data_IF_703769977622
#
_entry.id   IF_703769977622
#
_cell.length_a   1.000
_cell.length_b   1.000
_cell.length_c   1.000
_cell.angle_alpha   90.00
_cell.angle_beta   90.00
_cell.angle_gamma   90.00
#
_symmetry.space_group_name_H-M   'P 1'
#
loop_
_entity.id
_entity.type
_entity.pdbx_description
1 polymer ?
#
# COMPACT_ATOMS: atom_id res chain seq x y z
N UNK A 1 -15.05 13.16 -3.05
CA UNK A 1 -14.51 11.94 -3.28
C UNK A 1 -13.08 12.12 -3.66
N UNK A 2 -13.19 12.57 -5.10
CA UNK A 2 -11.69 11.95 -5.53
C UNK A 2 -10.62 13.66 -5.64
N UNK A 3 -9.76 13.23 -5.58
CA UNK A 3 -8.54 13.82 -5.44
C UNK A 3 -8.52 14.97 -4.02
N UNK A 4 -8.64 14.05 -2.90
CA UNK A 4 -8.68 14.82 -1.44
C UNK A 4 -7.44 13.53 -0.63
N UNK A 5 -6.17 14.00 -0.60
CA UNK A 5 -5.20 13.64 -0.14
C UNK A 5 -5.21 13.43 1.48
N UNK A 6 -5.89 14.62 1.97
CA UNK A 6 -6.37 14.24 3.39
C UNK A 6 -7.19 12.91 4.19
N UNK A 7 -6.24 12.26 4.69
CA UNK A 7 -6.28 10.34 4.99
C UNK A 7 -8.19 10.77 6.32
N UNK A 8 -7.90 12.50 7.18
CA UNK A 8 -8.89 12.67 8.13
C UNK A 8 -10.56 12.76 7.37
N UNK A 9 -10.15 13.07 6.15
CA UNK A 9 -11.59 13.26 5.36
C UNK A 9 -11.69 12.73 4.23
N UNK A 10 -10.44 11.82 3.85
CA UNK A 10 -10.48 11.25 2.45
C UNK A 10 -12.08 9.65 2.90
N UNK A 11 -12.08 9.18 3.73
CA UNK A 11 -12.27 8.33 4.44
C UNK A 11 -11.32 7.22 5.05
N UNK A 12 -10.13 7.33 4.81
CA UNK A 12 -9.34 6.57 5.49
C UNK A 12 -8.40 6.02 6.50
N UNK A 13 -8.93 7.56 7.24
CA UNK A 13 -8.70 7.02 8.67
C UNK A 13 -10.29 6.68 9.38
N UNK A 14 -11.02 6.96 9.31
CA UNK A 14 -12.59 6.26 9.70
C UNK A 14 -12.68 5.18 9.64
N UNK A 15 -12.34 4.52 8.00
CA UNK A 15 -12.52 3.32 7.98
C UNK A 15 -10.96 2.34 8.40
N UNK A 16 -9.64 2.95 8.83
CA UNK A 16 -9.21 2.32 9.90
C UNK A 16 -9.58 2.39 11.02
N UNK A 17 -10.27 3.39 12.09
CA UNK A 17 -10.89 3.21 13.12
C UNK A 17 -12.64 2.29 12.91
N UNK A 18 -12.86 2.02 12.21
CA UNK A 18 -14.12 0.95 12.22
C UNK A 18 -13.01 -0.98 12.51
N UNK A 19 -12.08 -0.97 11.58
CA UNK A 19 -11.58 -1.97 11.40
C UNK A 19 -10.67 -2.82 12.88
N UNK A 20 -9.87 -1.33 13.02
CA UNK A 20 -8.75 -1.74 14.20
C UNK A 20 -9.00 -2.72 15.48
N UNK A 21 -10.10 -2.89 16.43
CA UNK A 21 -10.53 -3.26 17.14
C UNK A 21 -10.65 -4.68 16.82
N UNK A 22 -10.42 -5.05 15.20
CA UNK A 22 -10.85 -6.77 14.57
C UNK A 22 -9.49 -7.43 14.09
N UNK A 23 -8.70 -6.66 13.90
CA UNK A 23 -7.55 -6.91 13.07
C UNK A 23 -5.82 -7.15 14.08
N UNK A 24 -5.18 -7.46 14.13
CA UNK A 24 -4.16 -7.85 15.06
C UNK A 24 -2.60 -7.60 14.44
N UNK A 25 -2.72 -7.50 13.10
CA UNK A 25 -1.31 -7.15 12.24
C UNK A 25 -1.56 -6.38 10.86
N UNK A 26 -0.65 -5.52 10.77
CA UNK A 26 -0.67 -4.39 9.43
C UNK A 26 0.44 -4.59 8.84
N UNK A 27 0.40 -4.39 7.70
CA UNK A 27 1.58 -4.11 6.55
C UNK A 27 1.51 -2.82 5.85
N UNK A 28 1.91 -1.67 6.78
CA UNK A 28 1.95 -0.38 5.97
C UNK A 28 3.29 -0.33 5.29
N UNK A 29 2.89 -0.19 3.72
CA UNK A 29 4.07 0.07 2.64
C UNK A 29 3.75 1.13 1.74
N UNK A 30 5.02 1.59 1.97
CA UNK A 30 5.28 3.41 1.58
C UNK A 30 4.72 4.17 3.22
N UNK A 31 5.24 4.00 3.82
CA UNK A 31 4.65 4.46 5.47
C UNK A 31 4.88 5.78 5.71
N UNK A 32 5.93 6.19 4.70
CA UNK A 32 6.54 7.33 5.19
C UNK A 32 7.01 7.20 6.73
N UNK A 33 6.96 8.94 7.24
CA UNK A 33 7.44 9.23 8.24
C UNK A 33 6.25 9.57 9.52
N UNK A 34 4.96 9.81 8.95
CA UNK A 34 3.73 10.38 9.48
C UNK A 34 2.64 9.09 9.49
N UNK A 35 3.04 7.67 9.23
CA UNK A 35 2.37 6.46 9.20
C UNK A 35 0.76 6.88 10.56
N UNK A 36 -0.36 6.79 10.17
CA UNK A 36 -1.73 6.79 10.77
C UNK A 36 -2.02 5.35 11.63
N UNK A 37 -0.87 4.20 11.78
CA UNK A 37 -0.91 3.70 12.63
C UNK A 37 -0.10 3.42 13.90
N UNK A 38 0.81 4.51 13.80
CA UNK A 38 1.67 4.91 14.89
C UNK A 38 1.42 4.31 16.45
N UNK A 39 -0.28 4.52 16.57
CA UNK A 39 -1.06 4.29 17.79
C UNK A 39 -1.94 2.54 17.61
N UNK A 40 -1.75 2.16 17.06
CA UNK A 40 -2.29 0.84 16.67
C UNK A 40 -1.50 0.03 17.79
N UNK A 41 -2.42 -0.95 18.55
CA UNK A 41 -2.05 -1.41 19.90
C UNK A 41 -1.37 -3.16 18.86
N UNK A 42 -2.30 -3.94 18.22
CA UNK A 42 -1.32 -5.19 17.43
C UNK A 42 0.16 -4.62 16.71
N UNK A 43 0.59 -5.45 15.63
CA UNK A 43 1.66 -5.64 15.18
C UNK A 43 1.46 -4.99 14.19
N UNK A 44 2.47 -4.04 13.75
CA UNK A 44 2.70 -3.20 12.44
C UNK A 44 4.02 -3.25 12.06
N UNK A 45 4.02 -3.99 10.90
CA UNK A 45 4.94 -4.01 10.09
C UNK A 45 5.34 -2.36 8.76
N UNK A 46 6.37 -1.51 8.87
CA UNK A 46 6.33 -0.42 8.16
C UNK A 46 7.12 -0.94 7.55
N UNK A 47 7.09 -0.30 5.97
CA UNK A 47 7.99 -0.65 4.68
C UNK A 47 8.56 0.68 4.67
N UNK A 48 9.26 1.19 3.98
CA UNK A 48 9.63 2.32 3.50
C UNK A 48 11.22 2.58 3.05
N UNK A 49 11.34 2.27 1.44
CA UNK A 49 12.67 2.28 1.05
C UNK A 49 13.57 3.44 1.05
N UNK A 50 13.10 4.57 1.90
CA UNK A 50 13.62 6.29 2.12
C UNK A 50 14.12 5.89 3.27
N UNK A 51 15.26 6.04 3.76
CA UNK A 51 15.86 5.41 5.10
C UNK A 51 15.61 6.74 5.80
N UNK A 52 15.54 8.52 5.67
CA UNK A 52 15.10 9.20 6.23
C UNK A 52 13.50 8.80 6.75
N UNK A 53 12.48 8.61 6.00
CA UNK A 53 11.19 8.34 6.70
C UNK A 53 11.34 7.21 7.98
N UNK A 54 11.61 6.14 7.70
CA UNK A 54 12.24 5.05 8.95
C UNK A 54 12.67 5.43 10.24
N UNK A 55 13.60 5.99 9.92
CA UNK A 55 14.15 7.04 11.20
C UNK A 55 13.65 8.12 11.53
N UNK A 56 12.71 8.55 10.85
CA UNK A 56 12.04 9.55 11.41
C UNK A 56 10.95 8.79 12.29
N UNK A 57 10.05 8.25 11.42
CA UNK A 57 8.97 7.08 12.16
C UNK A 57 9.93 6.16 13.51
N UNK A 58 11.13 5.75 14.03
CA UNK A 58 11.09 5.19 14.98
C UNK A 58 11.58 6.11 16.04
N UNK A 59 11.60 7.79 15.59
CA UNK A 59 11.46 8.84 17.10
C UNK A 59 10.46 9.15 17.34
N UNK A 60 9.26 8.46 17.09
CA UNK A 60 7.92 8.67 16.99
C UNK A 60 7.23 7.72 18.92
N UNK A 61 7.89 9.13 19.73
CA UNK A 61 6.92 8.29 21.27
C UNK A 61 5.74 7.13 21.07
N UNK A 62 4.87 7.67 20.11
CA UNK A 62 3.27 6.60 19.95
C UNK A 62 3.52 5.53 19.01
N UNK A 63 4.62 5.27 18.54
CA UNK A 63 5.35 3.90 17.94
C UNK A 63 4.80 2.88 19.15
N UNK A 64 4.21 1.72 18.91
CA UNK A 64 4.15 0.81 19.90
C UNK A 64 5.14 -0.47 20.41
N UNK A 65 5.52 -1.56 20.64
CA UNK A 65 6.38 -2.17 21.09
C UNK A 65 6.53 -3.35 20.29
N UNK A 66 5.46 -3.53 19.57
CA UNK A 66 5.60 -4.47 18.35
C UNK A 66 5.27 -3.92 17.06
N UNK A 67 6.21 -2.93 16.89
CA UNK A 67 6.34 -2.03 15.16
C UNK A 67 7.75 -2.63 14.71
N UNK A 68 7.68 -3.47 13.62
CA UNK A 68 8.87 -3.72 12.58
C UNK A 68 9.09 -2.66 11.38
N UNK A 69 10.28 -1.83 11.86
CA UNK A 69 10.74 -1.01 11.11
C UNK A 69 11.56 -1.54 9.84
N UNK A 70 11.16 -1.50 8.33
CA UNK A 70 11.62 -2.07 7.38
C UNK A 70 12.33 -1.24 6.52
N UNK A 71 13.31 -0.94 6.06
CA UNK A 71 14.29 -0.28 5.30
C UNK A 71 14.35 -0.58 3.93
N UNK A 72 13.18 -1.08 3.40
CA UNK A 72 13.45 -1.65 1.69
C UNK A 72 11.83 -1.03 1.29
N UNK A 73 11.69 -1.25 0.20
CA UNK A 73 10.48 -0.79 -0.33
C UNK A 73 9.90 -2.51 -0.47
N UNK A 74 8.38 -3.20 -1.08
CA UNK A 74 7.93 -3.92 -1.45
C UNK A 74 8.17 -4.17 -3.05
N UNK A 75 7.89 -5.15 -3.64
CA UNK A 75 7.67 -5.27 -5.04
C UNK A 75 7.76 -6.48 -5.89
N UNK A 76 7.34 -6.55 -7.16
CA UNK A 76 7.47 -8.27 -7.57
C UNK A 76 8.50 -8.88 -7.60
N UNK A 77 9.94 -8.56 -7.68
CA UNK A 77 10.96 -8.95 -7.78
C UNK A 77 12.06 -8.27 -6.68
N UNK A 78 13.16 -8.94 -6.34
CA UNK A 78 14.19 -8.26 -5.16
C UNK A 78 14.89 -7.73 -6.31
N UNK A 79 15.48 -6.01 -6.14
CA UNK A 79 16.28 -5.63 -7.10
C UNK A 79 16.22 -4.13 -6.41
N UNK A 80 17.43 -3.58 -6.52
CA UNK A 80 18.04 -2.07 -6.48
C UNK A 80 16.78 -1.62 -7.81
N UNK A 81 15.96 -0.17 -7.16
CA UNK A 81 15.57 0.69 -8.11
C UNK A 81 16.11 2.31 -8.01
N UNK A 82 15.53 3.08 -8.76
CA UNK A 82 15.41 4.68 -8.12
C UNK A 82 14.55 5.42 -7.57
N UNK A 83 13.98 6.06 -6.85
CA UNK A 83 13.01 6.80 -6.69
C UNK A 83 13.37 7.97 -6.51
N UNK A 84 12.72 9.35 -7.00
CA UNK A 84 12.74 10.70 -7.87
C UNK A 84 12.13 11.32 -7.10
N UNK A 85 12.65 12.01 -5.92
CA UNK A 85 11.97 12.99 -5.03
C UNK A 85 11.32 13.66 -5.43
N UNK A 86 11.59 14.28 -6.57
CA UNK A 86 10.87 15.69 -7.14
C UNK A 86 9.60 15.49 -7.67
N UNK A 87 9.65 14.04 -8.32
CA UNK A 87 8.24 13.65 -8.99
C UNK A 87 7.27 12.90 -7.79
N UNK A 88 7.53 12.63 -6.97
CA UNK A 88 7.18 11.61 -5.71
C UNK A 88 6.39 10.56 -6.07
N UNK A 89 7.44 9.63 -7.43
CA UNK A 89 7.26 8.45 -7.80
C UNK A 89 8.42 6.98 -7.87
N UNK A 90 7.64 6.29 -8.09
CA UNK A 90 8.86 5.09 -8.12
C UNK A 90 9.03 4.89 -9.75
N UNK A 91 9.89 5.14 -10.67
CA UNK A 91 10.32 4.33 -11.78
C UNK A 91 11.43 3.75 -11.99
N UNK A 92 10.43 2.29 -12.59
CA UNK A 92 11.61 1.71 -13.63
C UNK A 92 11.71 3.18 -14.62
N UNK A 93 13.09 3.03 -14.88
CA UNK A 93 13.82 3.93 -15.96
C UNK A 93 13.00 3.91 -17.13
N UNK A 94 12.14 2.08 -17.79
CA UNK A 94 12.21 1.68 -18.56
C UNK A 94 10.90 2.60 -19.49
N UNK A 95 9.78 2.97 -18.60
CA UNK A 95 8.20 3.29 -18.88
C UNK A 95 8.01 4.50 -18.41
N UNK A 96 8.89 5.42 -17.93
CA UNK A 96 8.43 6.89 -17.58
C UNK A 96 8.77 7.89 -18.36
N UNK A 97 7.69 8.26 -19.02
CA UNK A 97 7.91 9.71 -20.04
C UNK A 97 8.34 10.86 -19.61
N UNK A 98 8.01 11.06 -18.55
CA UNK A 98 8.10 12.43 -17.73
C UNK A 98 9.46 12.55 -16.95
N UNK A 99 10.35 11.47 -16.94
CA UNK A 99 11.96 12.16 -16.04
C UNK A 99 13.05 12.56 -16.84
N UNK A 100 13.65 13.66 -16.84
CA UNK A 100 14.92 13.82 -17.33
C UNK A 100 15.92 13.07 -16.49
N UNK A 101 16.93 12.98 -16.98
CA UNK A 101 18.64 11.94 -17.01
C UNK A 101 18.89 13.08 -15.58
N UNK A 102 18.64 13.97 -15.60
CA UNK A 102 19.51 14.49 -14.17
C UNK A 102 18.58 15.04 -13.23
N UNK A 103 17.37 14.32 -12.72
CA UNK A 103 16.47 14.42 -12.04
C UNK A 103 17.89 13.78 -10.80
N UNK A 104 18.14 14.61 -9.36
CA UNK A 104 18.55 13.63 -8.25
C UNK A 104 17.42 12.62 -7.61
N UNK A 105 18.57 11.23 -8.08
CA UNK A 105 17.63 10.17 -7.71
C UNK A 105 18.45 9.28 -6.88
N UNK A 106 17.09 8.66 -5.75
CA UNK A 106 17.84 7.61 -4.59
C UNK A 106 18.06 6.43 -5.36
N UNK A 107 19.19 5.64 -4.97
CA UNK A 107 18.93 4.54 -5.24
C UNK A 107 18.37 3.31 -3.90
N UNK A 108 17.05 2.60 -4.76
CA UNK A 108 16.62 1.95 -3.22
C UNK A 108 16.78 0.28 -3.08
N UNK A 109 16.80 -0.43 -2.34
CA UNK A 109 16.52 -1.86 -2.23
C UNK A 109 14.85 -2.39 -2.33
N UNK A 110 14.31 -3.19 -2.95
CA UNK A 110 13.02 -3.88 -3.04
C UNK A 110 13.27 -5.29 -2.83
N UNK A 111 12.10 -5.57 -2.21
CA UNK A 111 12.13 -7.23 -1.60
C UNK A 111 10.36 -7.53 -2.37
N UNK A 112 10.69 -9.03 -2.40
CA UNK A 112 9.25 -9.58 -1.90
C UNK A 112 8.64 -9.37 -0.67
N UNK A 113 7.60 -9.55 -0.90
CA UNK A 113 6.57 -10.06 0.31
C UNK A 113 6.26 -11.32 0.58
N UNK A 114 6.24 -11.54 -0.42
CA UNK A 114 6.70 -13.46 -0.22
C UNK A 114 7.91 -13.50 0.68
N UNK A 115 8.78 -13.19 0.38
CA UNK A 115 10.53 -13.59 1.22
C UNK A 115 10.41 -12.97 2.65
N UNK A 116 9.58 -11.56 2.73
CA UNK A 116 9.19 -11.12 3.87
C UNK A 116 8.64 -11.84 4.92
N UNK A 117 7.78 -12.82 4.66
CA UNK A 117 6.74 -13.35 5.29
C UNK A 117 7.29 -14.85 5.57
N UNK A 118 8.28 -15.42 5.05
CA UNK A 118 8.59 -16.50 5.06
C UNK A 118 10.01 -16.19 5.77
N UNK A 119 10.78 -15.28 5.73
CA UNK A 119 11.79 -15.20 6.90
C UNK A 119 11.42 -14.94 8.21
N UNK A 120 10.49 -13.73 8.44
CA UNK A 120 9.88 -13.48 9.74
C UNK A 120 8.74 -14.01 9.80
N UNK A 121 8.81 -16.03 9.46
CA UNK A 121 7.12 -16.63 9.98
C UNK A 121 6.06 -15.68 10.09
N UNK A 122 5.43 -15.21 9.39
CA UNK A 122 4.56 -14.38 9.22
C UNK A 122 3.04 -15.16 9.19
N UNK A 123 2.13 -15.32 9.44
CA UNK A 123 1.13 -16.44 9.20
C UNK A 123 -0.11 -15.54 9.01
N UNK A 124 -0.53 -14.50 9.14
CA UNK A 124 -1.57 -13.70 8.72
C UNK A 124 -1.26 -12.03 8.43
N UNK A 125 -1.87 -11.83 7.38
CA UNK A 125 -1.92 -10.13 7.82
C UNK A 125 -3.33 -9.68 7.39
N UNK A 126 -3.58 -8.87 8.72
CA UNK A 126 -5.01 -8.58 8.36
C UNK A 126 -5.82 -7.69 7.47
N UNK A 127 -4.42 -6.47 7.93
CA UNK A 127 -4.75 -5.29 7.19
C UNK A 127 -3.27 -4.92 6.36
N UNK A 128 -3.37 -4.94 4.75
CA UNK A 128 -2.09 -4.29 3.98
C UNK A 128 -2.50 -2.81 3.30
N UNK A 129 -1.89 -1.53 3.70
CA UNK A 129 -1.79 -0.28 3.22
C UNK A 129 -0.58 -0.45 2.06
N UNK A 130 -1.01 -0.28 0.97
CA UNK A 130 0.03 0.54 0.10
C UNK A 130 -0.16 1.46 -0.27
N UNK A 131 0.58 2.81 -0.75
CA UNK A 131 0.80 3.89 -1.24
C UNK A 131 1.98 4.31 -1.21
N UNK A 132 2.39 4.03 -2.29
CA UNK A 132 3.77 4.10 -3.15
C UNK A 132 3.98 3.81 -4.49
N UNK A 133 2.94 5.89 -4.70
CA UNK A 133 3.43 6.27 -5.79
C UNK A 133 2.91 5.82 -7.26
N UNK A 134 2.18 3.94 -7.24
CA UNK A 134 2.05 4.05 -9.14
C UNK A 134 2.71 2.80 -9.07
N UNK A 135 3.73 2.18 -7.34
CA UNK A 135 4.17 0.48 -7.81
C UNK A 135 3.57 -0.14 -6.84
N UNK A 136 1.99 0.15 -6.58
CA UNK A 136 0.91 -1.03 -5.69
C UNK A 136 0.95 -2.26 -6.59
N UNK A 137 0.85 -2.65 -7.65
CA UNK A 137 0.50 -4.00 -8.33
C UNK A 137 2.10 -4.29 -8.42
N UNK A 138 2.78 -4.12 -8.50
CA UNK A 138 4.40 -4.85 -8.15
C UNK A 138 4.50 -5.23 -6.83
N UNK A 139 4.04 -4.21 -5.89
CA UNK A 139 3.83 -4.41 -4.48
C UNK A 139 2.73 -5.46 -4.28
N UNK A 140 2.00 -6.00 -4.74
CA UNK A 140 0.63 -6.82 -4.60
C UNK A 140 1.15 -8.15 -5.06
N UNK A 141 2.22 -8.21 -6.63
CA UNK A 141 2.34 -9.28 -7.39
C UNK A 141 3.34 -9.94 -6.39
N UNK A 142 4.18 -9.21 -5.92
CA UNK A 142 5.54 -9.77 -4.75
C UNK A 142 5.27 -10.31 -3.53
N UNK A 143 3.47 -10.49 -3.44
CA UNK A 143 3.09 -11.69 -2.08
C UNK A 143 3.09 -12.94 -2.83
N UNK A 144 2.97 -12.92 -4.31
CA UNK A 144 2.41 -14.20 -5.12
C UNK A 144 1.16 -14.36 -4.13
N UNK A 145 1.48 -16.44 -3.89
CA UNK A 145 0.18 -16.78 -3.44
C UNK A 145 -0.26 -16.43 -1.84
N UNK A 146 0.67 -15.91 -1.25
CA UNK A 146 0.89 -15.98 0.00
C UNK A 146 -0.58 -14.69 0.31
N UNK A 147 -0.76 -13.66 -0.76
CA UNK A 147 -1.79 -12.63 -0.71
C UNK A 147 -2.85 -13.51 -0.39
N UNK A 148 -3.79 -14.41 -0.66
CA UNK A 148 -4.67 -15.02 -0.69
C UNK A 148 -4.88 -14.77 1.21
N UNK A 149 -4.19 -14.82 2.02
CA UNK A 149 -4.04 -15.03 3.15
C UNK A 149 -4.15 -13.83 4.02
N UNK A 150 -4.20 -12.67 3.13
CA UNK A 150 -4.67 -11.04 4.03
C UNK A 150 -6.05 -11.11 3.76
N UNK A 151 -6.58 -10.24 4.65
CA UNK A 151 -7.42 -10.20 4.65
C UNK A 151 -8.46 -8.53 3.99
N UNK A 152 -7.79 -7.55 4.02
CA UNK A 152 -8.05 -6.50 3.39
C UNK A 152 -7.13 -5.96 2.94
N UNK A 153 -7.19 -5.41 1.91
CA UNK A 153 -5.72 -4.52 0.83
C UNK A 153 -6.72 -3.53 0.75
N UNK A 154 -5.96 -1.88 1.26
CA UNK A 154 -6.09 -0.59 0.76
C UNK A 154 -4.68 -0.49 -0.34
N UNK A 155 -4.86 0.45 -1.64
CA UNK A 155 -4.42 1.20 -2.15
C UNK A 155 -4.71 1.73 -2.46
N UNK A 156 -3.89 3.06 -2.88
CA UNK A 156 -4.20 4.43 -3.60
C UNK A 156 -4.01 4.16 -4.89
N UNK A 157 -4.85 5.08 -5.62
CA UNK A 157 -5.08 5.01 -6.91
C UNK A 157 -4.78 6.20 -7.90
N UNK A 158 -4.28 6.71 -8.78
CA UNK A 158 -4.45 8.20 -9.26
C UNK A 158 -3.36 8.31 -10.77
N UNK A 159 -2.76 9.55 -10.32
CA UNK A 159 -2.22 10.12 -12.15
C UNK A 159 -0.90 9.04 -12.01
N UNK A 160 -0.39 8.65 -11.14
CA UNK A 160 1.09 7.72 -11.06
C UNK A 160 0.88 6.15 -11.58
N UNK A 161 -0.41 5.99 -11.88
CA UNK A 161 -0.47 4.76 -12.51
C UNK A 161 -0.23 5.04 -13.58
N UNK A 162 -0.07 5.81 -14.27
CA UNK A 162 -0.32 6.29 -15.87
C UNK A 162 1.53 6.06 -15.85
N UNK A 163 2.31 6.03 -15.32
CA UNK A 163 3.71 6.40 -15.08
C UNK A 163 4.01 4.86 -15.29
N UNK A 164 3.36 3.98 -14.29
CA UNK A 164 4.02 2.71 -14.62
C UNK A 164 2.85 1.79 -15.60
N UNK A 165 2.63 2.89 -16.55
CA UNK A 165 1.46 1.90 -17.53
C UNK A 165 0.48 0.87 -16.80
N UNK A 166 0.51 1.20 -15.26
CA UNK A 166 -0.62 0.35 -14.65
C UNK A 166 -2.51 0.75 -15.19
N UNK A 167 -2.73 -0.04 -15.30
CA UNK A 167 -4.70 0.21 -14.90
C UNK A 167 -5.26 -0.60 -14.00
N UNK A 168 -6.78 0.49 -13.59
CA UNK A 168 -7.11 -0.54 -12.26
C UNK A 168 -7.51 -1.72 -12.75
N UNK A 169 -8.12 -2.07 -13.41
CA UNK A 169 -8.51 -3.37 -14.38
C UNK A 169 -7.58 -4.17 -14.16
N UNK A 170 -5.86 -3.99 -14.54
CA UNK A 170 -4.99 -5.33 -14.26
C UNK A 170 -5.01 -5.32 -12.54
N UNK A 171 -5.33 -4.47 -11.51
CA UNK A 171 -5.15 -4.86 -10.31
C UNK A 171 -6.38 -5.64 -9.90
N UNK A 172 -7.41 -4.98 -10.38
CA UNK A 172 -8.43 -5.54 -10.11
C UNK A 172 -8.73 -7.13 -10.22
N UNK A 173 -8.44 -7.35 -12.04
CA UNK A 173 -8.52 -9.04 -11.89
C UNK A 173 -7.39 -9.81 -11.58
N UNK A 174 -6.13 -9.57 -11.31
CA UNK A 174 -5.10 -9.67 -10.71
C UNK A 174 -5.55 -10.68 -9.16
N UNK A 175 -6.04 -9.97 -8.13
CA UNK A 175 -6.45 -9.68 -6.82
C UNK A 175 -8.18 -10.18 -6.78
N UNK A 176 -8.71 -10.53 -7.67
CA UNK A 176 -10.17 -11.36 -8.04
C UNK A 176 -9.62 -12.86 -8.37
N UNK A 177 -8.66 -12.90 -9.12
CA UNK A 177 -7.96 -14.67 -9.40
C UNK A 177 -6.96 -14.94 -7.70
N UNK A 178 -7.22 -13.89 -7.23
CA UNK A 178 -6.53 -14.42 -5.65
C UNK A 178 -7.21 -14.83 -4.74
N UNK A 179 -8.61 -14.20 -4.76
CA UNK A 179 -9.72 -14.09 -3.88
C UNK A 179 -10.69 -13.36 -3.67
N UNK A 180 -10.52 -11.91 -3.87
CA UNK A 180 -10.54 -10.32 -3.38
C UNK A 180 -11.86 -10.71 -4.23
N UNK A 181 -13.01 -10.14 -3.73
CA UNK A 181 -14.25 -10.12 -4.56
C UNK A 181 -15.10 -8.81 -3.95
N UNK A 182 -14.93 -7.92 -3.54
CA UNK A 182 -15.30 -6.66 -2.85
C UNK A 182 -14.51 -5.27 -3.01
N UNK A 183 -14.71 -4.75 -4.24
CA UNK A 183 -13.64 -3.35 -4.02
C UNK A 183 -14.63 -2.17 -4.12
N UNK A 184 -14.09 -1.32 -3.16
CA UNK A 184 -14.74 -0.17 -2.86
C UNK A 184 -14.20 1.18 -2.55
N UNK A 185 -14.16 2.48 -3.39
CA UNK A 185 -13.65 3.73 -3.06
C UNK A 185 -14.05 3.66 -1.52
N UNK A 186 -12.86 4.22 -0.57
CA UNK A 186 -13.09 5.33 0.16
C UNK A 186 -13.34 6.63 -0.09
N UNK A 187 -14.87 7.24 0.97
CA UNK A 187 -14.72 7.84 0.85
C UNK A 187 -15.35 8.83 2.47
N UNK A 188 -15.42 10.00 2.48
CA UNK A 188 -16.01 10.72 3.75
C UNK A 188 -17.04 9.91 4.81
N UNK A 189 -17.79 9.30 3.53
CA UNK A 189 -19.39 8.96 4.11
C UNK A 189 -19.07 7.14 4.37
N UNK A 190 -17.96 6.65 4.21
CA UNK A 190 -17.53 5.55 3.91
C UNK A 190 -17.31 4.51 2.87
N UNK A 191 -17.80 3.41 3.04
CA UNK A 191 -17.16 3.08 1.06
C UNK A 191 -18.56 2.34 0.32
N UNK A 192 -17.94 3.18 -1.00
CA UNK A 192 -18.84 3.18 -2.20
C UNK A 192 -18.40 2.14 -2.79
N UNK A 193 -19.21 0.65 -3.36
CA UNK A 193 -18.91 0.06 -4.40
C UNK A 193 -18.41 0.15 -5.82
N UNK A 194 -17.36 -0.44 -5.93
CA UNK A 194 -16.65 0.12 -7.37
C UNK A 194 -18.11 -1.19 -8.52
N UNK A 195 -18.65 -0.18 -9.30
CA UNK A 195 -19.17 -1.31 -10.65
C UNK A 195 -18.55 -1.14 -11.85
N UNK A 196 -18.20 0.19 -11.85
CA UNK A 196 -16.85 0.05 -13.23
C UNK A 196 -15.10 0.72 -12.81
N UNK A 197 -14.98 -0.38 -13.77
CA UNK A 197 -13.25 0.12 -13.39
C UNK A 197 -12.48 0.65 -14.06
N UNK A 198 -13.15 1.51 -15.09
CA UNK A 198 -12.74 2.21 -16.19
C UNK A 198 -11.72 3.14 -15.53
N UNK A 199 -10.32 2.79 -16.26
CA UNK A 199 -9.54 4.31 -15.68
C UNK A 199 -10.10 5.59 -15.94
N UNK A 200 -10.41 6.31 -14.28
CA UNK A 200 -10.16 7.97 -14.87
C UNK A 200 -8.83 8.22 -14.25
N UNK A 201 -7.77 7.97 -13.51
CA UNK A 201 -6.65 8.56 -12.97
C UNK A 201 -6.81 10.11 -11.57
N UNK A 202 -7.93 9.81 -11.14
CA UNK A 202 -8.21 10.91 -10.44
C UNK A 202 -7.96 10.01 -8.79
N UNK A 203 -6.63 10.52 -8.14
CA UNK A 203 -6.66 10.30 -6.70
C UNK A 203 -8.00 9.77 -5.58
N UNK A 204 -7.82 8.34 -5.00
CA UNK A 204 -8.23 7.95 -4.89
C UNK A 204 -7.68 6.62 -3.56
N UNK A 205 -8.56 6.09 -2.70
CA UNK A 205 -8.49 4.87 -1.68
C UNK A 205 -9.23 4.01 -2.13
N UNK A 206 -8.64 2.75 -2.64
CA UNK A 206 -9.92 1.25 -2.99
C UNK A 206 -9.23 0.55 -1.82
N UNK A 207 -10.45 -0.04 -1.42
CA UNK A 207 -10.31 -0.81 -0.45
C UNK A 207 -11.19 -2.27 -0.89
N UNK A 208 -9.80 -3.40 -0.91
CA UNK A 208 -10.32 -5.08 -1.20
C UNK A 208 -10.52 -5.51 -0.12
N UNK A 209 -11.45 -6.56 -0.32
CA UNK A 209 -12.07 -7.36 0.77
C UNK A 209 -11.78 -8.89 0.07
N UNK A 210 -11.10 -10.02 1.04
CA UNK A 210 -10.72 -11.33 0.70
C UNK A 210 -12.16 -11.97 0.94
N UNK A 211 -12.54 -13.33 0.20
CA UNK A 211 -13.65 -13.81 0.68
C UNK A 211 -13.72 -14.63 1.69
N UNK A 212 -12.19 -15.11 2.29
CA UNK A 212 -11.95 -15.50 3.51
C UNK A 212 -12.53 -14.63 5.06
N UNK A 213 -12.08 -13.02 4.51
CA UNK A 213 -12.83 -12.29 5.60
C UNK A 213 -14.15 -12.29 5.91
N UNK A 214 -14.21 -12.68 7.48
CA UNK A 214 -15.32 -12.35 7.96
C UNK A 214 -15.80 -11.28 8.65
N UNK A 215 -14.81 -10.43 8.31
CA UNK A 215 -15.07 -9.10 9.00
C UNK A 215 -16.02 -8.58 7.93
N UNK A 216 -17.77 -8.72 8.78
CA UNK A 216 -18.38 -7.38 8.04
C UNK A 216 -18.14 -6.28 8.29
N UNK A 217 -17.38 -5.47 7.00
CA UNK A 217 -17.23 -3.73 6.95
C UNK A 217 -17.92 -2.98 7.41
N UNK A 218 -19.46 -3.51 7.24
CA UNK A 218 -20.41 -2.63 7.13
C UNK A 218 -21.89 -3.35 7.33
#
# INVERSE_FOLDING_TARGET
MFNNCDSRTNGEYAFFMNIRDKIDCIFDVGCRSDSEFVNFAGEVHYFDPVSQFIEELKKNKNVNRSAHFNNFGLGEENKQTYYFPMYQSFYDRTNSCRISDDANKILLDIKTGKDYIINNDIKNIDFLKIDTEGYELNVIKGFEDYIKNIKIIQFEYGGTFLDNKTKLIDVINYLEQKGFHRFSYLTSNGTEIITDFSDHYQYCNIVCVNKTCILSPY
#
